data_IF_675456949726
#
_entry.id   IF_675456949726
#
_cell.length_a   1.000
_cell.length_b   1.000
_cell.length_c   1.000
_cell.angle_alpha   90.00
_cell.angle_beta   90.00
_cell.angle_gamma   90.00
#
_symmetry.space_group_name_H-M   'P 1'
#
loop_
_entity.id
_entity.type
_entity.pdbx_description
1 polymer ?
#
# COMPACT_ATOMS: atom_id res chain seq x y z
N UNK A 1 -52.97 20.14 -31.65
CA UNK A 1 -52.75 18.75 -31.53
C UNK A 1 -51.15 18.74 -31.11
N UNK A 2 -50.07 19.64 -32.48
CA UNK A 2 -48.69 19.52 -32.24
C UNK A 2 -48.11 20.45 -30.97
N UNK A 3 -48.83 21.63 -31.27
CA UNK A 3 -48.14 22.30 -29.57
C UNK A 3 -48.47 21.34 -28.25
N UNK A 4 -49.19 21.06 -28.15
CA UNK A 4 -49.30 20.39 -27.05
C UNK A 4 -47.97 18.67 -26.78
N UNK A 5 -48.11 18.08 -27.79
CA UNK A 5 -46.74 17.24 -28.26
C UNK A 5 -45.44 18.47 -27.99
N UNK A 6 -45.18 19.63 -28.42
CA UNK A 6 -43.85 19.69 -28.32
C UNK A 6 -43.71 20.24 -26.83
N UNK A 7 -44.27 20.85 -26.29
CA UNK A 7 -44.66 21.02 -24.61
C UNK A 7 -44.22 19.62 -23.79
N UNK A 8 -44.63 18.29 -24.05
CA UNK A 8 -44.53 17.29 -23.49
C UNK A 8 -43.26 17.00 -23.19
N UNK A 9 -42.60 16.78 -24.87
CA UNK A 9 -41.37 17.02 -25.29
C UNK A 9 -40.18 17.65 -23.93
N UNK A 10 -40.20 18.68 -23.98
CA UNK A 10 -39.82 19.47 -23.43
C UNK A 10 -39.76 19.17 -21.72
N UNK A 11 -40.74 18.69 -21.11
CA UNK A 11 -40.92 18.26 -20.08
C UNK A 11 -40.20 16.56 -19.75
N UNK A 12 -40.34 15.72 -20.84
CA UNK A 12 -39.62 14.78 -20.99
C UNK A 12 -38.14 15.07 -21.12
N UNK A 13 -37.76 16.01 -21.66
CA UNK A 13 -36.06 16.27 -21.54
C UNK A 13 -35.87 17.29 -20.04
N UNK A 14 -36.30 18.01 -19.98
CA UNK A 14 -36.15 18.01 -18.49
C UNK A 14 -36.00 17.06 -17.35
N UNK A 15 -36.76 15.85 -17.14
CA UNK A 15 -37.12 14.60 -16.61
C UNK A 15 -36.18 13.92 -16.65
N UNK A 16 -35.33 13.56 -17.87
CA UNK A 16 -34.54 12.97 -17.85
C UNK A 16 -32.77 13.81 -18.03
N UNK A 17 -32.73 15.02 -17.93
CA UNK A 17 -31.24 15.68 -17.67
C UNK A 17 -31.73 15.99 -16.11
N UNK A 18 -32.81 15.89 -15.13
CA UNK A 18 -32.66 15.80 -13.59
C UNK A 18 -32.25 14.15 -13.75
N UNK A 19 -32.61 13.11 -13.99
CA UNK A 19 -32.47 11.91 -13.93
C UNK A 19 -31.27 11.24 -13.80
N UNK A 20 -30.49 12.38 -14.61
CA UNK A 20 -28.94 12.21 -15.16
C UNK A 20 -27.90 12.84 -14.17
N UNK A 21 -28.48 13.81 -13.71
CA UNK A 21 -28.40 14.74 -12.09
C UNK A 21 -27.56 13.63 -11.04
N UNK A 22 -29.53 13.21 -10.56
CA UNK A 22 -29.44 12.86 -9.54
C UNK A 22 -28.45 11.38 -9.52
N UNK A 23 -28.20 10.18 -10.90
CA UNK A 23 -27.65 9.39 -10.93
C UNK A 23 -26.05 9.98 -10.96
N UNK A 24 -25.28 10.99 -11.37
CA UNK A 24 -24.22 11.56 -10.89
C UNK A 24 -23.91 11.83 -9.81
N UNK A 25 -24.58 12.16 -8.98
CA UNK A 25 -24.65 12.78 -7.61
C UNK A 25 -24.49 11.48 -6.69
N UNK A 26 -25.47 10.78 -6.83
CA UNK A 26 -25.64 9.36 -6.53
C UNK A 26 -24.57 8.84 -6.10
N UNK A 27 -24.14 8.75 -7.70
CA UNK A 27 -22.52 8.15 -7.79
C UNK A 27 -21.39 8.71 -6.96
N UNK A 28 -21.77 10.04 -7.33
CA UNK A 28 -19.96 11.06 -6.78
C UNK A 28 -20.70 10.71 -4.94
N UNK A 29 -21.31 10.50 -4.49
CA UNK A 29 -21.78 10.41 -2.86
C UNK A 29 -21.09 8.72 -2.64
N UNK A 30 -21.52 8.07 -3.34
CA UNK A 30 -21.08 6.55 -2.95
C UNK A 30 -18.92 6.25 -2.96
N UNK A 31 -19.07 7.53 -4.57
CA UNK A 31 -17.56 6.70 -4.73
C UNK A 31 -16.52 7.93 -3.76
N UNK A 32 -16.91 8.79 -3.36
CA UNK A 32 -16.18 10.16 -2.68
C UNK A 32 -15.80 9.65 -1.60
N UNK A 33 -16.61 8.63 -0.90
CA UNK A 33 -15.75 7.79 0.17
C UNK A 33 -14.54 6.78 -0.21
N UNK A 34 -14.09 6.53 -1.45
CA UNK A 34 -13.48 5.81 -1.95
C UNK A 34 -11.91 7.21 -2.68
N UNK A 35 -11.24 7.61 -2.67
CA UNK A 35 -10.14 8.56 -2.75
C UNK A 35 -9.09 7.72 -3.87
N UNK A 36 -9.42 6.25 -4.27
CA UNK A 36 -8.30 5.88 -4.81
C UNK A 36 -8.61 6.19 -6.47
N UNK A 37 -9.66 7.47 -6.98
CA UNK A 37 -9.78 7.79 -8.38
C UNK A 37 -9.74 9.26 -7.67
N UNK A 38 -9.81 10.17 -9.08
CA UNK A 38 -9.58 11.44 -8.94
C UNK A 38 -11.52 11.43 -9.89
N UNK A 39 -12.15 11.96 -9.38
CA UNK A 39 -13.68 12.38 -9.90
C UNK A 39 -13.94 13.23 -11.25
N UNK A 40 -12.78 13.84 -11.19
CA UNK A 40 -12.54 14.88 -12.44
C UNK A 40 -11.42 14.21 -13.63
N UNK A 41 -12.01 15.10 -14.94
CA UNK A 41 -11.73 15.03 -16.29
C UNK A 41 -10.08 14.42 -16.12
N UNK A 42 -9.67 13.48 -17.05
CA UNK A 42 -8.10 13.50 -17.26
C UNK A 42 -7.30 14.69 -17.39
N UNK A 43 -6.41 14.68 -16.88
CA UNK A 43 -5.88 16.02 -16.83
C UNK A 43 -5.75 17.79 -15.80
N UNK A 44 -7.06 17.64 -15.30
CA UNK A 44 -7.50 18.26 -14.38
C UNK A 44 -7.83 17.09 -12.75
N UNK A 45 -7.10 16.34 -12.57
CA UNK A 45 -6.28 15.22 -11.22
C UNK A 45 -5.67 16.55 -10.57
N UNK A 46 -4.86 17.26 -10.52
CA UNK A 46 -4.59 17.69 -9.58
C UNK A 46 -5.39 19.59 -8.86
N UNK A 47 -6.47 19.35 -9.67
CA UNK A 47 -7.58 20.19 -8.93
C UNK A 47 -8.42 19.41 -7.63
N UNK A 48 -8.22 18.18 -7.74
CA UNK A 48 -8.56 17.53 -6.86
C UNK A 48 -8.21 16.95 -5.60
N UNK A 49 -8.05 17.86 -4.77
CA UNK A 49 -7.00 18.46 -3.41
C UNK A 49 -7.26 16.69 -2.39
N UNK A 50 -7.96 16.14 -2.58
CA UNK A 50 -8.40 14.64 -1.98
C UNK A 50 -7.58 13.56 -2.86
N UNK A 51 -7.79 13.70 -3.66
CA UNK A 51 -6.81 13.12 -4.60
C UNK A 51 -5.23 13.10 -4.48
N UNK A 52 -4.98 14.68 -4.08
CA UNK A 52 -3.74 14.97 -4.36
C UNK A 52 -3.11 14.90 -2.89
N UNK A 53 -3.71 14.48 -2.04
CA UNK A 53 -3.45 14.37 -0.66
C UNK A 53 -3.39 12.79 -0.37
N UNK A 54 -3.76 12.17 -1.39
CA UNK A 54 -3.86 10.36 -0.88
C UNK A 54 -2.31 10.22 -1.95
N UNK A 55 -2.11 10.92 -2.74
CA UNK A 55 -0.93 10.57 -4.00
C UNK A 55 0.26 11.13 -3.28
N UNK A 56 0.11 11.94 -2.58
CA UNK A 56 1.42 12.50 -1.80
C UNK A 56 1.44 11.92 -0.32
N UNK A 57 0.69 10.70 0.21
CA UNK A 57 0.41 9.87 1.56
C UNK A 57 1.23 8.71 0.72
N UNK A 58 0.87 8.49 -0.03
CA UNK A 58 1.39 7.02 -0.49
C UNK A 58 2.94 7.21 -1.16
N UNK A 59 3.67 8.24 -1.58
CA UNK A 59 4.54 8.46 -2.01
C UNK A 59 5.59 8.47 -1.14
N UNK A 60 4.53 9.44 0.31
CA UNK A 60 5.43 9.41 1.44
C UNK A 60 5.76 8.21 2.25
N UNK A 61 4.54 7.20 2.59
CA UNK A 61 4.69 5.78 3.04
C UNK A 61 5.80 5.01 1.78
N UNK A 62 5.82 5.09 0.48
CA UNK A 62 6.62 4.49 0.03
C UNK A 62 7.95 4.96 0.09
N UNK A 63 8.50 6.00 0.60
CA UNK A 63 9.66 6.83 1.16
C UNK A 63 10.20 5.99 2.20
N UNK A 64 9.04 6.40 2.98
CA UNK A 64 9.12 5.77 4.74
C UNK A 64 9.13 4.48 5.15
N UNK A 65 8.70 3.86 3.88
CA UNK A 65 8.02 2.45 4.16
C UNK A 65 8.35 1.10 3.16
N UNK A 66 9.43 1.79 2.87
CA UNK A 66 9.90 0.83 1.28
C UNK A 66 10.14 -0.74 2.07
N UNK A 67 9.11 -1.99 1.32
CA UNK A 67 9.66 -3.27 2.25
C UNK A 67 11.12 -3.97 1.58
N UNK A 68 11.81 -3.42 0.81
CA UNK A 68 12.72 -3.73 0.40
C UNK A 68 13.96 -3.20 1.47
N UNK A 69 14.16 -2.35 1.65
CA UNK A 69 14.80 -1.20 2.73
C UNK A 69 14.18 -2.12 4.06
N UNK A 70 13.15 -2.02 4.98
CA UNK A 70 12.68 -2.85 5.74
C UNK A 70 13.49 -4.72 5.87
N UNK A 71 13.34 -5.35 4.50
CA UNK A 71 14.00 -6.16 4.73
C UNK A 71 15.55 -6.39 4.81
N UNK A 72 16.02 -5.84 3.84
CA UNK A 72 17.28 -5.46 3.81
C UNK A 72 18.52 -4.97 5.38
N UNK A 73 17.56 -3.97 6.05
CA UNK A 73 17.88 -3.62 7.63
C UNK A 73 17.39 -4.50 8.03
N UNK A 74 16.80 -5.59 8.17
CA UNK A 74 16.10 -6.78 8.95
C UNK A 74 17.48 -8.14 9.15
N UNK A 75 17.64 -7.97 7.77
CA UNK A 75 18.75 -8.76 7.15
C UNK A 75 19.94 -8.79 8.16
N UNK A 76 20.45 -7.05 7.63
CA UNK A 76 22.11 -6.68 8.26
C UNK A 76 21.81 -6.88 9.91
N UNK A 77 20.49 -6.55 10.51
CA UNK A 77 20.49 -6.47 12.22
C UNK A 77 20.95 -8.40 12.64
N UNK A 78 19.92 -9.00 11.63
CA UNK A 78 20.47 -10.74 12.21
C UNK A 78 21.62 -11.36 11.87
N UNK A 79 22.38 -10.76 10.88
CA UNK A 79 23.91 -10.95 10.21
C UNK A 79 24.54 -10.28 11.24
N UNK A 80 24.82 -9.13 12.05
CA UNK A 80 26.07 -8.31 12.90
C UNK A 80 25.49 -8.99 14.16
N UNK A 81 27.00 -9.33 14.74
CA UNK A 81 27.17 -10.33 15.95
C UNK A 81 27.18 -9.30 17.32
N UNK A 82 26.39 -7.96 17.12
CA UNK A 82 26.44 -6.67 18.08
C UNK A 82 24.90 -7.01 18.36
N UNK A 83 24.27 -6.99 19.63
CA UNK A 83 23.27 -7.37 20.28
C UNK A 83 22.03 -5.96 20.41
N UNK A 84 21.82 -5.72 19.30
CA UNK A 84 20.93 -5.05 18.50
C UNK A 84 19.92 -5.80 18.06
N UNK A 85 19.36 -6.17 19.05
CA UNK A 85 17.68 -6.27 18.79
C UNK A 85 16.88 -5.60 19.06
N UNK A 86 16.56 -4.73 18.07
CA UNK A 86 15.72 -3.59 17.27
C UNK A 86 14.59 -4.53 16.89
N UNK A 87 12.95 -5.19 18.24
CA UNK A 87 11.91 -5.29 17.76
C UNK A 87 12.00 -4.87 16.55
N UNK A 88 11.51 -4.59 15.33
CA UNK A 88 10.74 -4.36 14.55
C UNK A 88 9.50 -4.61 14.52
N UNK A 89 8.73 -4.81 15.88
CA UNK A 89 7.80 -4.78 15.76
C UNK A 89 7.10 -3.51 15.60
N UNK A 90 6.23 -3.42 13.73
CA UNK A 90 5.77 -2.48 13.61
C UNK A 90 4.48 -1.93 14.68
N UNK A 91 4.75 -0.38 14.89
CA UNK A 91 4.33 -0.08 16.02
C UNK A 91 2.80 0.26 14.86
N UNK A 92 1.97 -0.97 14.90
CA UNK A 92 0.49 -1.00 15.07
C UNK A 92 -0.13 -0.26 16.51
N UNK A 93 -0.06 0.85 16.47
CA UNK A 93 -0.71 1.79 17.28
C UNK A 93 -2.11 1.07 17.73
N UNK A 94 -2.47 0.15 18.64
CA UNK A 94 -3.47 -0.23 19.46
C UNK A 94 -4.20 0.41 20.23
N UNK A 95 -5.01 1.63 19.77
CA UNK A 95 -6.22 2.55 20.15
C UNK A 95 -6.86 1.23 21.01
N UNK A 96 -6.12 1.20 22.69
CA UNK A 96 -7.31 0.67 23.38
C UNK A 96 -8.45 2.15 23.73
N UNK A 97 -9.42 1.77 22.71
CA UNK A 97 -10.54 2.84 23.60
C UNK A 97 -11.14 1.63 24.73
N UNK A 98 -10.37 1.72 25.93
CA UNK A 98 -11.56 1.42 26.88
C UNK A 98 -12.74 1.50 27.44
N UNK A 99 -14.24 1.33 26.31
CA UNK A 99 -15.29 1.25 26.76
C UNK A 99 -15.57 0.08 28.20
N UNK A 100 -15.56 0.83 29.42
CA UNK A 100 -16.00 0.17 30.58
C UNK A 100 -17.90 -0.30 30.03
N UNK A 101 -17.69 -1.50 30.51
CA UNK A 101 -18.66 -2.13 30.37
C UNK A 101 -18.43 -3.59 30.79
N UNK A 102 -19.89 -4.32 31.57
CA UNK A 102 -19.64 -5.66 31.98
C UNK A 102 -19.55 -6.82 30.97
N UNK A 103 -18.60 -8.48 31.16
CA UNK A 103 -19.10 -9.50 31.26
C UNK A 103 -19.61 -9.95 29.75
N UNK A 104 -18.41 -10.41 29.42
CA UNK A 104 -18.62 -11.62 28.91
C UNK A 104 -17.41 -11.93 28.26
N UNK A 105 -16.35 -12.49 28.09
CA UNK A 105 -15.27 -13.06 27.33
C UNK A 105 -15.17 -14.19 26.29
N UNK A 106 -15.56 -13.63 24.77
CA UNK A 106 -15.74 -14.09 23.61
C UNK A 106 -14.22 -13.69 23.02
N UNK A 107 -13.21 -15.00 23.08
CA UNK A 107 -11.87 -15.09 22.24
C UNK A 107 -12.35 -15.15 21.32
N UNK A 108 -12.56 -14.31 20.13
CA UNK A 108 -12.28 -14.38 19.04
C UNK A 108 -10.93 -14.25 18.37
N UNK A 109 -10.11 -15.34 18.74
CA UNK A 109 -8.21 -14.97 18.12
C UNK A 109 -8.63 -15.19 16.29
N UNK A 110 -9.13 -14.65 15.95
CA UNK A 110 -8.31 -14.63 14.57
C UNK A 110 -6.96 -14.50 14.12
N UNK A 111 -6.85 -15.35 13.41
CA UNK A 111 -5.05 -15.47 13.57
C UNK A 111 -4.77 -14.77 12.52
N UNK A 112 -3.97 -13.72 13.21
CA UNK A 112 -3.58 -12.87 12.40
C UNK A 112 -2.20 -13.52 12.06
N UNK A 113 -1.96 -14.15 10.60
CA UNK A 113 -0.75 -14.73 9.82
C UNK A 113 0.11 -13.75 9.86
N UNK A 114 0.64 -13.52 11.30
CA UNK A 114 2.35 -13.60 11.62
C UNK A 114 3.19 -14.53 10.54
N UNK A 115 3.39 -13.61 9.64
CA UNK A 115 4.71 -14.23 8.42
C UNK A 115 6.14 -14.75 9.84
N UNK A 116 5.51 -16.00 10.88
CA UNK A 116 6.66 -16.68 11.42
C UNK A 116 7.21 -17.38 10.28
N UNK A 117 8.38 -17.07 9.40
CA UNK A 117 8.82 -18.02 8.18
C UNK A 117 9.66 -18.88 9.46
N UNK A 118 9.02 -20.22 9.75
CA UNK A 118 9.32 -21.13 10.77
C UNK A 118 10.74 -21.55 9.76
N UNK A 119 11.80 -20.94 9.61
CA UNK A 119 13.07 -21.84 8.81
C UNK A 119 13.76 -21.51 10.08
N UNK A 120 14.68 -23.20 10.44
CA UNK A 120 15.24 -23.52 10.12
C UNK A 120 16.36 -23.51 8.78
N UNK A 121 16.38 -22.41 8.61
CA UNK A 121 17.32 -21.87 7.65
C UNK A 121 18.74 -22.73 8.68
N UNK A 122 18.78 -23.58 8.42
CA UNK A 122 20.65 -24.15 8.80
C UNK A 122 21.44 -22.66 9.43
N UNK A 123 21.69 -23.23 10.57
CA UNK A 123 22.68 -22.83 11.04
C UNK A 123 24.30 -22.84 9.90
N UNK A 124 24.16 -21.52 9.49
CA UNK A 124 24.61 -21.60 8.10
C UNK A 124 26.26 -21.30 9.03
N UNK A 125 27.12 -22.73 9.08
CA UNK A 125 28.03 -22.32 9.87
C UNK A 125 28.90 -21.19 9.40
N UNK A 126 29.27 -20.16 10.54
CA UNK A 126 30.49 -19.33 9.66
C UNK A 126 31.66 -19.44 9.52
N UNK A 127 30.99 -19.55 7.75
CA UNK A 127 32.16 -19.84 6.63
C UNK A 127 32.90 -18.46 6.99
N UNK A 128 34.61 -19.45 6.82
CA UNK A 128 35.43 -18.69 7.54
C UNK A 128 35.69 -17.28 6.87
N UNK A 129 36.06 -16.26 7.48
CA UNK A 129 35.64 -14.94 6.99
C UNK A 129 36.39 -14.60 5.69
N UNK A 130 37.53 -15.41 5.32
CA UNK A 130 38.59 -15.64 4.07
C UNK A 130 37.68 -16.28 2.69
N UNK A 131 36.67 -16.94 2.92
CA UNK A 131 36.20 -18.00 1.94
C UNK A 131 34.80 -16.77 1.22
N UNK A 132 34.20 -15.87 2.87
CA UNK A 132 33.16 -15.56 1.97
C UNK A 132 33.41 -14.30 1.35
N UNK A 133 34.88 -13.54 1.77
CA UNK A 133 35.81 -12.82 0.05
C UNK A 133 35.44 -13.24 -0.80
N UNK A 134 35.81 -14.48 -1.75
CA UNK A 134 35.65 -14.94 -2.67
C UNK A 134 34.34 -15.35 -3.13
N UNK A 135 33.81 -15.94 -2.42
CA UNK A 135 32.33 -16.03 -2.79
C UNK A 135 31.40 -14.53 -3.18
N UNK A 136 31.94 -13.52 -2.35
CA UNK A 136 31.17 -12.39 -2.70
C UNK A 136 31.89 -11.66 -4.02
N UNK A 137 33.08 -12.02 -4.37
CA UNK A 137 33.76 -11.78 -5.20
C UNK A 137 32.86 -12.61 -7.10
N UNK A 138 33.03 -13.93 -6.76
CA UNK A 138 32.12 -14.48 -7.91
C UNK A 138 30.94 -14.35 -8.08
N UNK A 139 29.65 -13.39 -6.61
CA UNK A 139 28.76 -13.21 -6.77
C UNK A 139 28.34 -11.86 -7.68
N UNK A 140 29.42 -11.45 -7.24
CA UNK A 140 29.81 -9.77 -7.84
C UNK A 140 29.72 -10.15 -9.40
N UNK A 141 30.48 -10.66 -9.98
CA UNK A 141 30.93 -11.25 -11.24
C UNK A 141 29.82 -12.10 -11.75
N UNK A 142 29.29 -12.74 -11.02
CA UNK A 142 27.92 -13.30 -11.75
C UNK A 142 26.21 -12.51 -12.09
N UNK A 143 26.81 -11.50 -11.09
CA UNK A 143 25.27 -10.38 -10.94
C UNK A 143 26.10 -9.15 -12.22
N UNK A 144 27.06 -9.35 -12.49
CA UNK A 144 27.64 -8.17 -13.60
C UNK A 144 27.19 -8.87 -15.02
N UNK A 145 27.62 -10.32 -14.90
CA UNK A 145 27.93 -10.91 -16.33
C UNK A 145 26.22 -11.42 -17.04
N UNK A 146 24.96 -11.31 -15.98
CA UNK A 146 23.96 -11.30 -16.08
C UNK A 146 22.76 -10.17 -16.20
N UNK A 147 23.54 -8.70 -15.55
CA UNK A 147 23.03 -7.55 -15.94
C UNK A 147 24.00 -6.42 -16.76
N UNK A 148 24.20 -6.94 -17.92
CA UNK A 148 25.04 -6.08 -18.80
C UNK A 148 24.75 -4.37 -18.58
N UNK A 149 23.48 -4.04 -18.32
CA UNK A 149 23.47 -2.29 -18.15
C UNK A 149 23.84 -2.07 -16.91
N UNK A 150 24.58 -2.63 -16.17
CA UNK A 150 25.53 -2.31 -14.86
C UNK A 150 26.20 -2.19 -14.79
N UNK A 151 27.34 -2.82 -16.17
CA UNK A 151 28.56 -3.06 -16.26
C UNK A 151 28.99 -1.83 -17.07
N UNK A 152 28.72 -1.06 -17.93
CA UNK A 152 28.59 -0.01 -18.54
C UNK A 152 29.10 1.26 -17.52
N UNK A 153 30.25 2.22 -17.31
CA UNK A 153 30.64 2.92 -17.15
C UNK A 153 31.17 3.57 -18.52
#
# INVERSE_FOLDING_TARGET
MAYFVFFYYIFISMVRCLMKVFKAVFLGVVFFGRIDRSGLINGFETWDTGYMAYVSFLQMELVHCHPVLVVFCDLLCHRLPGNIHVPMHRATSSLDVTTRSGDTSISTTLPVRSYRTADKVTAISPVPKYNQRILNRWLKVYTLMKNPSLAVK
#
